data_IF_399713721208
#
_entry.id   IF_399713721208
#
_cell.length_a   1.000
_cell.length_b   1.000
_cell.length_c   1.000
_cell.angle_alpha   90.00
_cell.angle_beta   90.00
_cell.angle_gamma   90.00
#
_symmetry.space_group_name_H-M   'P 1'
#
loop_
_entity.id
_entity.type
_entity.pdbx_description
1 polymer ?
#
# COMPACT_ATOMS: atom_id res chain seq x y z
N UNK A 1 11.40 -7.29 -25.85
CA UNK A 1 10.12 -7.78 -25.05
C UNK A 1 9.77 -9.14 -24.85
N UNK A 2 10.22 -9.81 -25.02
CA UNK A 2 10.08 -11.22 -24.19
C UNK A 2 10.94 -11.63 -23.09
N UNK A 3 11.61 -10.76 -22.73
CA UNK A 3 12.29 -10.66 -21.55
C UNK A 3 11.39 -10.02 -20.11
N UNK A 4 10.82 -9.19 -20.60
CA UNK A 4 9.71 -7.79 -19.90
C UNK A 4 8.75 -8.92 -19.86
N UNK A 5 8.02 -9.78 -20.22
CA UNK A 5 7.16 -10.42 -20.41
C UNK A 5 7.21 -11.58 -19.46
N UNK A 6 8.46 -12.17 -19.41
CA UNK A 6 9.09 -12.95 -18.33
C UNK A 6 9.15 -12.89 -17.25
N UNK A 7 9.65 -11.40 -17.04
CA UNK A 7 10.08 -10.82 -15.84
C UNK A 7 8.09 -10.43 -15.19
N UNK A 8 6.84 -10.02 -16.00
CA UNK A 8 5.72 -9.99 -15.31
C UNK A 8 5.20 -11.05 -15.21
N UNK A 9 5.41 -12.37 -15.58
CA UNK A 9 4.96 -13.41 -15.33
C UNK A 9 5.38 -14.04 -14.38
N UNK A 10 7.23 -13.71 -13.57
CA UNK A 10 7.44 -14.10 -12.72
C UNK A 10 7.07 -13.13 -11.25
N UNK A 11 7.13 -11.96 -11.60
CA UNK A 11 6.72 -11.31 -10.69
C UNK A 11 4.90 -11.46 -10.12
N UNK A 12 4.31 -11.51 -11.11
CA UNK A 12 2.93 -12.04 -11.00
C UNK A 12 2.51 -13.33 -9.87
N UNK A 13 3.63 -14.39 -10.66
CA UNK A 13 3.11 -15.80 -9.75
C UNK A 13 4.14 -15.40 -7.93
N UNK A 14 5.03 -14.45 -7.81
CA UNK A 14 5.54 -14.37 -6.39
C UNK A 14 4.18 -13.63 -5.83
N UNK A 15 3.99 -12.30 -6.24
CA UNK A 15 2.77 -11.43 -5.70
C UNK A 15 1.91 -12.67 -5.20
N UNK A 16 1.31 -13.74 -6.23
CA UNK A 16 0.30 -14.53 -6.31
C UNK A 16 0.92 -15.37 -4.40
N UNK A 17 1.54 -15.68 -4.79
CA UNK A 17 2.26 -16.76 -3.64
C UNK A 17 1.94 -16.16 -2.40
N UNK A 18 2.89 -14.62 -2.31
CA UNK A 18 2.94 -13.66 -1.16
C UNK A 18 1.44 -13.37 -0.87
N UNK A 19 0.58 -12.89 -1.65
CA UNK A 19 -0.68 -12.80 -1.14
C UNK A 19 -1.31 -13.74 -0.73
N UNK A 20 -1.56 -15.21 -0.95
CA UNK A 20 -1.87 -16.52 -0.40
C UNK A 20 -0.97 -16.66 1.14
N UNK A 21 0.11 -16.34 1.04
CA UNK A 21 0.82 -17.08 2.30
C UNK A 21 0.81 -16.34 3.35
N UNK A 22 -0.09 -14.48 2.82
CA UNK A 22 -0.62 -13.77 3.88
C UNK A 22 -1.59 -13.64 4.12
N UNK A 23 -2.50 -14.52 3.25
CA UNK A 23 -3.46 -15.01 4.16
C UNK A 23 -4.02 -16.10 4.85
N UNK A 24 -2.29 -16.66 4.55
CA UNK A 24 -2.85 -18.26 5.83
C UNK A 24 -2.58 -17.83 6.71
N UNK A 25 -1.29 -16.71 7.05
CA UNK A 25 -0.90 -16.70 8.76
C UNK A 25 -0.73 -15.10 8.65
N UNK A 26 -2.04 -14.33 8.78
CA UNK A 26 -2.07 -12.96 8.82
C UNK A 26 -1.52 -12.55 9.92
N UNK A 27 -1.09 -12.83 10.84
CA UNK A 27 -0.49 -12.22 12.22
C UNK A 27 1.26 -12.37 12.11
N UNK A 28 1.35 -13.29 11.61
CA UNK A 28 2.65 -13.73 11.53
C UNK A 28 3.57 -13.13 10.29
N UNK A 29 3.01 -12.76 8.88
CA UNK A 29 3.14 -12.45 8.03
C UNK A 29 3.03 -10.82 8.09
N UNK A 30 2.06 -10.34 8.42
CA UNK A 30 1.94 -8.79 8.97
C UNK A 30 2.89 -7.96 9.37
N UNK A 31 3.60 -9.22 10.82
CA UNK A 31 4.70 -8.35 11.42
C UNK A 31 5.98 -8.71 10.63
N UNK A 32 6.28 -9.96 10.03
CA UNK A 32 7.60 -9.38 8.86
C UNK A 32 7.48 -8.60 7.65
N UNK A 33 6.37 -8.57 7.08
CA UNK A 33 5.78 -7.39 6.59
C UNK A 33 6.61 -5.81 7.08
N UNK A 34 6.00 -6.01 8.01
CA UNK A 34 5.70 -4.53 8.95
C UNK A 34 7.01 -4.01 9.28
N UNK A 35 8.24 -5.46 9.92
CA UNK A 35 9.30 -4.85 10.05
C UNK A 35 10.30 -4.47 8.55
N UNK A 36 9.79 -5.25 7.39
CA UNK A 36 10.50 -5.12 6.49
C UNK A 36 10.55 -3.79 5.49
N UNK A 37 9.16 -3.49 5.64
CA UNK A 37 8.69 -1.76 5.20
C UNK A 37 9.01 -0.94 6.57
N UNK A 38 9.17 -1.00 7.65
CA UNK A 38 9.81 -0.02 9.00
C UNK A 38 11.36 -0.03 8.46
N UNK A 39 11.94 -1.25 8.17
CA UNK A 39 13.25 -1.18 7.72
C UNK A 39 13.66 -0.37 6.56
N UNK A 40 12.79 -0.69 5.50
CA UNK A 40 12.80 0.43 4.55
C UNK A 40 12.66 1.54 4.74
N UNK A 41 11.70 2.15 5.17
CA UNK A 41 11.55 3.34 5.89
C UNK A 41 12.40 4.18 6.71
N UNK A 42 13.46 2.98 7.55
CA UNK A 42 14.25 4.00 8.36
C UNK A 42 15.32 4.45 7.48
N UNK A 43 15.64 3.24 6.68
CA UNK A 43 16.93 2.79 5.79
C UNK A 43 17.12 4.35 4.55
N UNK A 44 15.62 4.81 4.36
CA UNK A 44 15.25 5.36 3.19
C UNK A 44 15.48 7.02 3.99
N UNK A 45 15.01 7.29 5.38
CA UNK A 45 14.99 8.41 6.32
C UNK A 45 16.66 8.66 6.42
N UNK A 46 17.12 7.71 6.35
CA UNK A 46 18.97 8.24 6.98
C UNK A 46 19.54 8.33 5.39
N UNK A 47 19.37 8.00 4.00
CA UNK A 47 19.43 8.30 3.06
C UNK A 47 18.97 9.99 2.21
N UNK A 48 17.83 10.11 3.05
CA UNK A 48 17.39 11.66 2.60
C UNK A 48 17.91 12.56 3.65
N UNK A 49 17.97 12.64 5.07
CA UNK A 49 19.37 13.11 5.71
C UNK A 49 20.04 13.59 5.19
N UNK A 50 20.85 12.40 4.73
CA UNK A 50 22.23 12.52 4.33
C UNK A 50 22.37 13.17 2.69
N UNK A 51 21.28 13.11 2.14
CA UNK A 51 21.07 13.57 0.86
C UNK A 51 20.65 15.83 1.35
N UNK A 52 19.97 15.52 2.47
CA UNK A 52 19.74 16.90 2.92
C UNK A 52 21.29 17.44 3.33
N UNK A 53 22.09 16.50 4.19
CA UNK A 53 23.57 17.60 4.46
C UNK A 53 24.04 17.50 3.16
N UNK A 54 24.26 16.74 2.83
CA UNK A 54 25.65 16.69 1.72
C UNK A 54 25.30 17.01 0.34
N UNK A 55 24.43 16.90 -0.51
CA UNK A 55 23.86 17.43 -1.85
C UNK A 55 22.88 18.26 -2.05
N UNK A 56 21.81 18.52 -1.18
CA UNK A 56 20.89 19.55 -1.58
C UNK A 56 20.94 21.07 -0.97
N UNK A 57 21.19 21.98 -2.08
CA UNK A 57 21.86 23.54 -1.58
C UNK A 57 20.78 24.36 -1.59
N UNK A 58 20.89 25.26 -0.88
CA UNK A 58 19.95 26.05 -0.12
C UNK A 58 19.61 25.96 1.13
N UNK A 59 19.46 26.82 2.47
CA UNK A 59 19.38 26.40 3.78
C UNK A 59 17.60 25.82 3.60
N UNK A 60 16.96 26.51 2.99
CA UNK A 60 15.73 26.50 3.16
C UNK A 60 14.86 24.68 2.64
N UNK A 61 16.16 24.75 2.12
CA UNK A 61 15.74 22.84 1.00
C UNK A 61 16.21 21.88 1.87
N UNK A 62 17.31 22.40 2.62
CA UNK A 62 18.05 21.36 3.50
C UNK A 62 17.16 21.15 4.55
N UNK A 63 16.88 22.09 5.12
CA UNK A 63 15.94 21.74 6.00
C UNK A 63 14.75 21.11 6.30
N UNK A 64 14.35 21.39 4.97
CA UNK A 64 12.99 20.64 4.21
C UNK A 64 13.41 19.25 4.47
N UNK A 65 14.35 19.09 3.90
CA UNK A 65 14.69 17.51 3.41
C UNK A 65 15.26 16.60 4.38
N UNK A 66 15.52 17.57 5.31
CA UNK A 66 16.66 16.88 7.04
C UNK A 66 15.12 16.05 7.40
N UNK A 67 14.19 17.34 7.97
CA UNK A 67 13.09 16.91 8.34
C UNK A 67 11.78 15.97 7.96
N UNK A 68 11.60 16.00 6.61
CA UNK A 68 11.96 14.74 5.79
C UNK A 68 11.85 13.33 6.22
N UNK A 69 13.32 13.41 6.02
CA UNK A 69 14.21 12.05 6.72
C UNK A 69 14.37 11.93 7.98
N UNK A 70 13.91 12.90 9.10
CA UNK A 70 13.70 12.39 10.21
C UNK A 70 11.94 12.12 10.41
N UNK A 71 11.48 12.46 9.99
CA UNK A 71 9.98 12.14 9.70
C UNK A 71 10.21 10.56 9.53
N UNK A 72 10.30 10.39 8.18
CA UNK A 72 10.60 8.85 7.41
C UNK A 72 11.00 8.26 8.29
N UNK A 73 12.14 8.02 9.09
CA UNK A 73 13.22 7.55 9.52
C UNK A 73 13.18 7.24 11.00
N UNK A 74 12.18 8.22 11.52
CA UNK A 74 11.23 7.95 12.87
C UNK A 74 9.84 6.93 12.89
N UNK A 75 9.47 7.53 11.72
CA UNK A 75 8.14 6.16 11.30
C UNK A 75 8.55 4.75 11.46
N UNK A 76 9.63 4.73 10.14
CA UNK A 76 10.51 3.25 10.16
C UNK A 76 10.92 2.80 11.59
N UNK A 77 11.82 3.87 12.19
CA UNK A 77 12.15 3.18 13.73
C UNK A 77 11.39 2.45 14.66
N UNK A 78 9.96 3.10 14.59
CA UNK A 78 8.91 3.02 15.16
C UNK A 78 8.44 1.75 15.00
N UNK A 79 8.01 1.09 13.49
CA UNK A 79 8.13 -0.16 13.24
C UNK A 79 9.18 -0.65 13.36
N UNK A 80 10.17 -0.52 13.98
CA UNK A 80 11.65 -1.75 13.42
C UNK A 80 11.84 -1.71 15.91
N UNK A 81 11.77 -0.50 16.19
CA UNK A 81 11.94 -0.76 17.79
C UNK A 81 11.22 -1.18 18.74
N UNK A 82 10.09 -0.54 18.24
CA UNK A 82 8.86 -1.14 19.31
C UNK A 82 8.23 -2.26 18.78
N UNK A 83 7.06 -2.96 19.66
CA UNK A 83 6.27 -3.91 19.45
C UNK A 83 5.82 -3.67 18.09
N UNK A 84 5.89 -4.60 16.80
CA UNK A 84 5.17 -4.39 15.71
C UNK A 84 3.67 -4.00 15.52
N UNK A 85 3.26 -4.66 16.68
CA UNK A 85 1.81 -5.10 17.01
C UNK A 85 1.42 -3.29 17.57
N UNK A 86 2.15 -2.52 17.98
CA UNK A 86 2.11 -1.15 18.89
C UNK A 86 1.93 -0.39 17.40
N UNK A 87 3.29 -0.15 16.52
CA UNK A 87 3.90 0.75 15.40
C UNK A 87 2.34 0.50 14.45
N UNK A 88 1.87 -0.53 13.97
CA UNK A 88 0.92 -1.19 13.49
C UNK A 88 -0.10 -0.68 13.61
N UNK A 89 -0.62 -0.02 14.81
CA UNK A 89 -1.63 0.26 15.33
C UNK A 89 -2.67 1.63 14.64
N UNK A 90 -1.29 2.18 14.75
CA UNK A 90 -0.98 3.63 14.52
C UNK A 90 -1.34 4.11 13.03
N UNK A 91 -0.67 3.37 12.21
CA UNK A 91 -0.35 3.01 10.59
C UNK A 91 -2.01 2.68 10.44
N UNK A 92 -2.44 1.59 10.84
CA UNK A 92 -3.61 0.93 10.47
C UNK A 92 -4.66 2.03 11.03
N UNK A 93 -5.24 2.63 11.94
CA UNK A 93 -5.68 3.78 12.36
C UNK A 93 -5.75 4.68 11.36
N UNK A 94 -4.27 5.40 10.84
CA UNK A 94 -3.91 6.39 9.91
C UNK A 94 -4.86 5.85 8.40
N UNK A 95 -4.40 4.55 7.82
CA UNK A 95 -4.90 3.96 6.71
C UNK A 95 -6.61 3.78 6.55
N UNK A 96 -7.30 3.68 8.01
CA UNK A 96 -9.00 3.43 8.35
C UNK A 96 -9.20 4.68 8.15
N UNK A 97 -8.75 5.86 8.94
CA UNK A 97 -8.84 6.99 8.57
C UNK A 97 -8.75 7.48 6.97
N UNK A 98 -7.85 7.58 6.49
CA UNK A 98 -7.73 8.05 5.16
C UNK A 98 -8.66 6.68 3.95
N UNK A 99 -9.06 5.77 4.41
CA UNK A 99 -10.35 5.35 3.65
C UNK A 99 -11.66 5.63 4.04
N UNK A 100 -11.84 6.36 5.07
CA UNK A 100 -13.16 6.68 5.55
C UNK A 100 -13.59 8.38 4.94
N UNK A 101 -12.23 8.83 4.45
CA UNK A 101 -12.36 10.36 4.15
C UNK A 101 -12.14 10.28 2.48
N UNK A 102 -11.50 9.33 1.85
CA UNK A 102 -11.43 9.11 0.60
C UNK A 102 -13.32 8.11 0.20
N UNK A 103 -13.42 7.57 0.95
CA UNK A 103 -14.95 7.25 0.61
C UNK A 103 -16.14 8.34 0.41
N UNK A 104 -15.84 9.15 1.70
CA UNK A 104 -17.09 10.58 1.48
C UNK A 104 -16.29 11.23 0.36
N UNK A 105 -15.09 11.24 -0.10
CA UNK A 105 -14.55 12.24 -1.06
C UNK A 105 -15.07 11.62 -2.46
N UNK A 106 -15.50 10.45 -2.45
CA UNK A 106 -15.41 9.24 -3.95
C UNK A 106 -17.31 9.43 -4.01
N UNK A 107 -17.78 9.49 -3.01
CA UNK A 107 -19.50 9.64 -2.89
C UNK A 107 -19.48 11.16 -3.58
N UNK A 108 -19.27 12.14 -2.78
CA UNK A 108 -19.22 13.78 -3.29
C UNK A 108 -19.09 13.41 -4.80
N UNK A 109 -18.22 12.78 -5.45
CA UNK A 109 -17.48 12.98 -6.70
C UNK A 109 -19.10 12.24 -7.19
N UNK A 110 -18.80 11.02 -7.07
CA UNK A 110 -20.20 10.13 -7.68
C UNK A 110 -21.45 10.69 -7.72
N UNK A 111 -21.65 11.45 -6.77
CA UNK A 111 -23.46 12.39 -6.75
C UNK A 111 -23.10 13.20 -8.03
N UNK A 112 -21.88 13.65 -8.91
CA UNK A 112 -22.37 14.28 -10.12
C UNK A 112 -22.40 13.91 -11.11
N UNK A 113 -22.10 12.54 -10.99
CA UNK A 113 -22.15 11.67 -12.37
C UNK A 113 -23.64 10.88 -12.55
N UNK A 114 -24.25 10.94 -14.11
CA UNK A 114 -24.91 10.22 -14.33
C UNK A 114 -25.42 9.27 -15.00
N UNK A 115 -25.09 8.08 -14.39
CA UNK A 115 -24.58 6.43 -14.40
C UNK A 115 -25.66 5.91 -13.37
N UNK A 116 -26.31 4.57 -14.48
CA UNK A 116 -27.44 3.67 -13.14
C UNK A 116 -26.95 3.38 -12.52
N UNK A 117 -24.84 3.17 -12.30
CA UNK A 117 -24.13 2.38 -11.38
C UNK A 117 -23.64 3.21 -10.09
N UNK A 118 -24.09 4.30 -10.26
CA UNK A 118 -24.05 5.31 -9.26
C UNK A 118 -24.86 4.67 -7.64
N UNK A 119 -25.93 4.19 -7.34
CA UNK A 119 -26.49 4.14 -6.39
C UNK A 119 -25.63 2.70 -6.13
N UNK A 120 -25.54 1.78 -6.52
CA UNK A 120 -23.99 0.99 -6.46
C UNK A 120 -23.11 1.37 -5.62
N UNK A 121 -22.17 2.18 -6.20
CA UNK A 121 -21.11 2.89 -6.17
C UNK A 121 -21.23 3.37 -4.66
N UNK A 122 -22.21 4.47 -4.22
CA UNK A 122 -22.37 5.11 -3.20
C UNK A 122 -22.80 4.35 -1.89
N UNK A 123 -23.54 3.29 -2.33
CA UNK A 123 -24.30 2.04 -1.35
C UNK A 123 -22.78 1.14 -0.71
N UNK A 124 -21.93 1.02 -1.75
CA UNK A 124 -20.29 0.26 -0.91
C UNK A 124 -19.82 1.36 -0.54
N UNK A 125 -19.62 3.20 -0.80
CA UNK A 125 -18.80 4.02 0.07
C UNK A 125 -19.12 3.51 1.50
N UNK A 126 -20.62 3.76 1.59
CA UNK A 126 -21.26 3.82 2.88
C UNK A 126 -20.82 2.82 3.17
N UNK A 127 -21.16 1.47 3.16
CA UNK A 127 -20.62 0.43 3.80
C UNK A 127 -19.07 0.66 4.07
N UNK A 128 -17.90 0.55 3.43
CA UNK A 128 -16.69 1.53 3.42
C UNK A 128 -16.84 1.85 4.88
N UNK A 129 -17.31 2.59 5.02
CA UNK A 129 -17.48 4.21 5.93
C UNK A 129 -17.79 3.40 7.43
N UNK A 130 -18.80 2.50 7.20
CA UNK A 130 -19.41 2.26 8.09
C UNK A 130 -18.43 1.26 8.73
N UNK A 131 -17.91 0.41 8.35
CA UNK A 131 -16.58 -0.33 8.52
C UNK A 131 -15.20 0.15 9.16
N UNK A 132 -14.91 1.09 8.41
CA UNK A 132 -13.89 2.05 9.03
C UNK A 132 -13.92 2.27 10.67
N UNK A 133 -15.54 3.08 10.30
CA UNK A 133 -15.75 4.14 11.77
C UNK A 133 -15.85 2.68 12.70
N UNK A 134 -16.19 1.47 12.53
CA UNK A 134 -16.10 -0.06 13.29
C UNK A 134 -14.88 0.11 13.71
N UNK A 135 -14.14 -0.13 12.76
CA UNK A 135 -12.54 -0.56 13.09
C UNK A 135 -11.71 0.35 14.10
N UNK A 136 -12.22 1.92 14.09
CA UNK A 136 -11.80 2.55 15.03
C UNK A 136 -11.76 2.36 16.30
N UNK A 137 -13.13 1.44 16.57
CA UNK A 137 -13.45 0.82 17.88
C UNK A 137 -12.69 -0.39 18.54
N UNK A 138 -12.49 -1.16 17.28
CA UNK A 138 -12.27 -2.41 17.47
C UNK A 138 -10.79 -2.36 16.82
N UNK A 139 -9.72 -2.63 17.27
CA UNK A 139 -8.25 -2.56 16.41
C UNK A 139 -7.61 -4.09 16.30
N UNK A 140 -8.59 -4.98 16.57
CA UNK A 140 -8.59 -6.38 15.77
C UNK A 140 -8.97 -6.21 14.40
N UNK A 141 -10.20 -5.60 14.64
CA UNK A 141 -11.38 -5.80 12.69
C UNK A 141 -10.11 -4.72 12.12
N UNK A 142 -9.63 -3.64 12.73
CA UNK A 142 -8.78 -2.94 11.47
C UNK A 142 -7.10 -3.71 11.30
N UNK A 143 -7.12 -4.64 12.04
CA UNK A 143 -5.78 -5.02 11.49
C UNK A 143 -6.17 -6.64 10.72
N UNK A 144 -7.80 -6.97 10.76
CA UNK A 144 -7.78 -8.32 9.82
C UNK A 144 -8.41 -7.59 8.60
N UNK A 145 -8.75 -6.08 8.77
CA UNK A 145 -9.10 -5.36 7.20
C UNK A 145 -8.09 -4.91 6.61
N UNK A 146 -6.86 -4.75 7.05
CA UNK A 146 -5.45 -4.02 6.67
C UNK A 146 -5.02 -5.14 6.09
N UNK A 147 -5.00 -6.42 6.88
CA UNK A 147 -4.17 -7.62 6.28
C UNK A 147 -4.74 -8.01 4.95
N UNK A 148 -6.32 -8.26 4.78
CA UNK A 148 -7.11 -8.91 3.76
C UNK A 148 -7.48 -7.67 2.80
N UNK A 149 -6.68 -6.68 3.01
CA UNK A 149 -6.41 -4.88 2.19
C UNK A 149 -5.24 -5.52 1.59
N UNK A 150 -4.23 -5.88 2.11
CA UNK A 150 -2.64 -6.22 1.77
C UNK A 150 -2.64 -7.30 0.90
N UNK A 151 -3.25 -8.43 1.52
CA UNK A 151 -3.53 -9.67 0.95
C UNK A 151 -4.09 -9.67 -0.39
N UNK A 152 -5.46 -9.05 -0.89
CA UNK A 152 -6.01 -9.17 -1.45
C UNK A 152 -5.26 -8.36 -3.01
N UNK A 153 -4.46 -7.12 -2.68
CA UNK A 153 -4.21 -5.95 -3.33
C UNK A 153 -2.93 -7.20 -4.05
N UNK A 154 -2.13 -7.74 -3.44
CA UNK A 154 -0.97 -8.59 -3.67
C UNK A 154 -1.52 -9.54 -4.79
N UNK A 155 -2.34 -10.26 -4.44
CA UNK A 155 -3.48 -11.40 -5.35
C UNK A 155 -3.83 -10.69 -6.45
N UNK A 156 -4.19 -9.74 -6.22
CA UNK A 156 -5.54 -8.60 -7.75
C UNK A 156 -4.30 -8.64 -8.75
N UNK A 157 -2.98 -7.88 -7.85
CA UNK A 157 -1.50 -7.51 -8.74
C UNK A 157 -0.84 -8.57 -9.63
N UNK A 158 -0.45 -9.92 -8.40
CA UNK A 158 -0.33 -11.17 -9.47
C UNK A 158 -1.01 -11.52 -10.45
N UNK A 159 -2.55 -11.76 -10.56
CA UNK A 159 -3.38 -11.94 -11.49
C UNK A 159 -3.37 -10.99 -12.60
N UNK A 160 -3.14 -9.46 -12.43
CA UNK A 160 -2.80 -8.48 -13.29
C UNK A 160 -1.62 -8.89 -14.16
N UNK A 161 -0.25 -9.06 -13.28
CA UNK A 161 0.86 -8.66 -14.12
C UNK A 161 0.80 -10.63 -15.04
N UNK A 162 -0.04 -11.38 -14.64
CA UNK A 162 -0.11 -12.50 -15.45
C UNK A 162 -0.85 -12.26 -16.81
N UNK A 163 -1.85 -11.90 -16.46
CA UNK A 163 -2.79 -11.79 -17.37
C UNK A 163 -1.91 -10.34 -18.41
N UNK A 164 -1.01 -9.35 -17.92
CA UNK A 164 -0.47 -8.76 -18.80
C UNK A 164 0.65 -9.72 -19.37
N UNK A 165 0.88 -10.78 -19.55
CA UNK A 165 2.06 -11.68 -20.12
C UNK A 165 1.68 -11.93 -21.12
N UNK A 166 -0.18 -12.38 -20.90
CA UNK A 166 -0.77 -13.22 -22.53
C UNK A 166 -1.37 -11.52 -23.13
N UNK A 167 -1.67 -11.09 -22.58
CA UNK A 167 -2.35 -9.90 -23.50
C UNK A 167 -1.32 -8.75 -24.15
N UNK A 168 0.18 -8.76 -23.54
CA UNK A 168 0.92 -7.66 -24.50
C UNK A 168 1.29 -8.89 -25.76
N UNK A 169 1.35 -7.73 -26.88
CA UNK A 169 1.88 -8.66 -28.04
C UNK A 169 3.15 -8.85 -28.18
N UNK A 170 3.63 -10.22 -29.01
CA UNK A 170 4.29 -10.87 -28.79
C UNK A 170 5.58 -10.60 -30.21
N UNK A 171 6.62 -10.03 -30.26
CA UNK A 171 7.87 -9.43 -31.23
C UNK A 171 7.73 -10.07 -32.86
N UNK A 172 7.03 -11.56 -32.64
CA UNK A 172 6.68 -12.12 -33.74
C UNK A 172 5.08 -11.80 -34.72
N UNK A 173 4.50 -10.94 -34.11
CA UNK A 173 3.69 -10.50 -34.75
C UNK A 173 3.56 -8.85 -35.19
N UNK A 174 4.80 -8.27 -35.14
CA UNK A 174 5.04 -7.39 -35.35
C UNK A 174 6.12 -6.74 -36.67
N UNK A 175 6.10 -7.73 -37.79
CA UNK A 175 6.39 -7.20 -38.90
C UNK A 175 5.87 -8.29 -40.09
N UNK A 176 4.97 -7.83 -40.74
CA UNK A 176 4.39 -8.48 -42.23
C UNK A 176 3.86 -6.88 -42.39
#
# INVERSE_FOLDING_TARGET
MKKEKVKLLVQGIILLILGVLFMMNPVRQGVLFLLILGSVFAFSGVVIILDGIFITKGVKYKVFRILEGILLGGFGLVFFLRNPESGAVIIIYSLVWLMILMSIFNTIAIFKVKSGIKWLSIALNIIVIWIGIQSLFDPQLALAIFYWTVAFQLIFMGINHITLYFVLPNEEEGIR
#
